data_IF_978842469031
#
_entry.id   IF_978842469031
#
_cell.length_a   1.000
_cell.length_b   1.000
_cell.length_c   1.000
_cell.angle_alpha   90.00
_cell.angle_beta   90.00
_cell.angle_gamma   90.00
#
_symmetry.space_group_name_H-M   'P 1'
#
loop_
_entity.id
_entity.type
_entity.pdbx_description
1 polymer ?
#
# COMPACT_ATOMS: atom_id res chain seq x y z
N UNK A 1 10.13 -18.58 2.43
CA UNK A 1 8.42 -18.11 3.14
C UNK A 1 8.21 -17.40 1.54
N UNK A 2 6.39 -17.98 1.44
CA UNK A 2 6.50 -17.03 0.39
C UNK A 2 6.15 -15.55 0.62
N UNK A 3 6.96 -14.53 0.54
CA UNK A 3 6.38 -12.55 0.99
C UNK A 3 5.34 -12.72 0.20
N UNK A 4 3.85 -12.49 0.60
CA UNK A 4 2.63 -12.23 0.26
C UNK A 4 2.31 -10.94 0.16
N UNK A 5 3.59 -10.04 -0.05
CA UNK A 5 3.23 -8.46 -0.04
C UNK A 5 4.62 -8.05 -0.41
N UNK A 6 4.41 -7.54 -1.71
CA UNK A 6 5.42 -6.74 -1.97
C UNK A 6 5.36 -5.43 -2.28
N UNK A 7 6.18 -4.66 -2.18
CA UNK A 7 5.74 -2.58 -1.88
C UNK A 7 7.61 -2.67 -3.12
N UNK A 8 6.76 -1.68 -3.91
CA UNK A 8 7.90 -0.63 -4.23
C UNK A 8 7.23 0.89 -4.69
N UNK A 9 8.37 1.53 -4.28
CA UNK A 9 8.13 2.95 -4.89
C UNK A 9 8.92 3.21 -6.40
N UNK A 10 8.18 3.20 -7.45
CA UNK A 10 8.38 3.49 -8.03
C UNK A 10 7.89 4.86 -9.18
N UNK A 11 9.22 5.76 -9.36
CA UNK A 11 8.33 7.08 -9.76
C UNK A 11 7.64 7.75 -8.78
N UNK A 12 6.43 7.88 -8.97
CA UNK A 12 5.16 8.74 -8.26
C UNK A 12 4.38 7.69 -7.58
N UNK A 13 4.20 6.61 -7.81
CA UNK A 13 3.12 5.72 -7.09
C UNK A 13 4.11 4.97 -6.00
N UNK A 14 2.91 4.70 -5.48
CA UNK A 14 3.43 3.65 -4.38
C UNK A 14 2.33 2.37 -4.23
N UNK A 15 3.24 1.47 -5.16
CA UNK A 15 2.58 0.15 -5.76
C UNK A 15 2.61 -0.60 -4.31
N UNK A 16 1.52 -1.30 -4.00
CA UNK A 16 1.76 -2.51 -3.19
C UNK A 16 1.03 -3.52 -3.82
N UNK A 17 1.22 -4.66 -4.28
CA UNK A 17 0.79 -5.77 -4.38
C UNK A 17 0.66 -6.89 -3.67
N UNK A 18 -0.46 -7.69 -3.65
CA UNK A 18 -0.56 -8.88 -2.55
C UNK A 18 -1.51 -9.74 -3.12
N UNK A 19 -0.95 -11.19 -3.31
CA UNK A 19 -1.23 -12.76 -3.62
C UNK A 19 -2.17 -13.25 -3.03
N UNK A 20 -3.49 -13.42 -3.01
CA UNK A 20 -4.38 -14.43 -2.41
C UNK A 20 -4.96 -15.14 -2.86
N UNK A 21 -4.95 -16.42 -2.51
CA UNK A 21 -5.43 -18.13 -2.78
C UNK A 21 -7.10 -18.06 -2.61
N UNK A 22 -7.71 -17.32 -1.72
CA UNK A 22 -9.06 -17.44 -1.22
C UNK A 22 -9.88 -16.37 -1.42
N UNK A 23 -10.91 -16.61 -1.59
CA UNK A 23 -11.71 -14.81 -1.53
C UNK A 23 -11.65 -13.80 -0.50
N UNK A 24 -11.16 -13.31 -0.34
CA UNK A 24 -11.62 -11.95 0.51
C UNK A 24 -11.93 -10.91 0.34
N UNK A 25 -13.32 -10.48 0.85
CA UNK A 25 -14.00 -9.20 0.40
C UNK A 25 -12.97 -7.59 0.89
N UNK A 26 -12.40 -7.90 2.47
CA UNK A 26 -11.93 -7.26 2.83
C UNK A 26 -10.23 -6.66 2.20
N UNK A 27 -9.81 -6.81 1.10
CA UNK A 27 -8.66 -6.59 1.05
C UNK A 27 -8.80 -5.49 0.95
N UNK A 28 -9.79 -4.35 0.13
CA UNK A 28 -9.44 -2.45 0.18
C UNK A 28 -9.36 -2.56 1.46
N UNK A 29 -9.78 -2.84 2.57
CA UNK A 29 -9.51 -2.40 3.89
C UNK A 29 -8.03 -2.90 4.29
N UNK A 30 -7.89 -4.05 3.88
CA UNK A 30 -6.31 -4.79 4.30
C UNK A 30 -5.37 -3.19 3.71
N UNK A 31 -5.67 -2.72 2.14
CA UNK A 31 -4.94 -1.92 1.41
C UNK A 31 -4.52 -0.51 1.86
N UNK A 32 -6.07 -0.22 2.81
CA UNK A 32 -6.05 0.92 3.43
C UNK A 32 -4.56 1.02 4.56
N UNK A 33 -4.63 -0.37 5.25
CA UNK A 33 -3.79 -0.24 6.48
C UNK A 33 -2.74 -0.02 6.17
N UNK A 34 -2.00 -1.09 5.31
CA UNK A 34 -0.66 -1.19 4.29
C UNK A 34 -0.37 -0.12 3.87
N UNK A 35 -1.05 0.94 3.32
CA UNK A 35 -0.58 2.09 3.00
C UNK A 35 -0.57 3.28 3.86
N UNK A 36 -1.60 3.56 5.07
CA UNK A 36 -1.05 3.69 6.57
C UNK A 36 0.12 3.59 6.53
N UNK A 37 0.35 2.30 7.34
CA UNK A 37 2.04 2.02 7.50
C UNK A 37 3.20 2.63 6.74
N UNK A 38 2.68 2.52 5.29
CA UNK A 38 4.10 2.80 4.28
C UNK A 38 3.92 4.45 4.45
N UNK A 39 3.02 5.45 4.22
CA UNK A 39 3.15 6.30 4.96
C UNK A 39 3.75 7.12 5.80
N UNK A 40 3.72 6.63 7.00
CA UNK A 40 4.02 6.86 8.03
C UNK A 40 5.31 6.54 8.11
N UNK A 41 6.19 5.51 7.75
CA UNK A 41 7.60 5.89 7.46
C UNK A 41 7.89 6.07 6.29
N UNK A 42 7.33 6.86 4.99
CA UNK A 42 7.62 7.73 4.21
C UNK A 42 7.67 9.35 4.80
N UNK A 43 6.82 9.28 5.92
CA UNK A 43 6.52 11.04 6.63
C UNK A 43 7.88 11.10 7.40
N UNK A 44 8.28 9.92 8.23
CA UNK A 44 9.30 9.96 9.31
C UNK A 44 10.61 10.19 8.52
N UNK A 45 10.86 9.63 7.44
CA UNK A 45 12.07 9.44 6.49
C UNK A 45 12.74 10.70 5.72
N UNK A 46 11.06 11.24 5.33
CA UNK A 46 11.30 12.80 4.73
C UNK A 46 11.46 14.19 5.21
N UNK A 47 10.92 13.53 6.78
CA UNK A 47 10.72 14.90 7.33
C UNK A 47 9.61 15.49 7.64
N UNK A 48 8.37 15.14 6.99
CA UNK A 48 7.19 15.98 6.22
C UNK A 48 6.62 16.03 8.11
N UNK A 49 6.11 17.62 7.85
CA UNK A 49 5.03 18.37 8.81
C UNK A 49 3.87 18.30 8.49
N UNK A 50 3.03 17.23 8.26
CA UNK A 50 1.75 16.70 7.84
C UNK A 50 0.63 17.47 9.00
N UNK A 51 1.17 18.09 10.25
CA UNK A 51 0.19 19.06 10.49
C UNK A 51 0.61 20.53 10.33
N UNK A 52 1.21 21.33 9.63
CA UNK A 52 1.79 22.45 8.93
C UNK A 52 0.50 22.86 8.29
N UNK A 53 1.06 23.89 7.67
CA UNK A 53 0.16 24.84 6.50
C UNK A 53 0.40 24.47 5.43
N UNK A 54 1.32 23.86 5.07
CA UNK A 54 1.99 23.47 3.58
C UNK A 54 1.94 22.19 2.64
N UNK A 55 1.21 21.99 1.95
CA UNK A 55 0.78 20.76 1.18
C UNK A 55 1.92 19.99 1.00
N UNK A 56 2.12 18.56 2.06
CA UNK A 56 2.64 17.00 2.05
C UNK A 56 2.59 16.63 0.59
N UNK A 57 3.61 16.50 -0.76
CA UNK A 57 3.16 15.48 -1.75
C UNK A 57 3.59 14.35 -1.45
N UNK A 58 2.52 13.13 -1.59
CA UNK A 58 2.65 11.78 -1.32
C UNK A 58 2.55 10.93 -2.72
N UNK A 59 3.42 9.83 -2.81
CA UNK A 59 2.79 8.99 -3.76
C UNK A 59 1.74 8.77 -4.25
N UNK A 60 1.51 8.41 -5.23
CA UNK A 60 -0.15 7.75 -5.14
C UNK A 60 -0.42 6.05 -5.06
N UNK A 61 -1.20 5.96 -3.99
CA UNK A 61 -1.58 4.71 -3.86
C UNK A 61 -1.94 3.94 -4.64
N UNK A 62 -1.44 2.95 -5.41
CA UNK A 62 -1.70 1.57 -6.06
C UNK A 62 -1.80 0.14 -5.51
N UNK A 63 -3.10 -0.11 -5.37
CA UNK A 63 -3.41 -1.34 -4.63
C UNK A 63 -3.71 -2.62 -5.68
N UNK A 64 -3.08 -3.43 -6.16
CA UNK A 64 -3.19 -4.92 -7.14
C UNK A 64 -3.42 -6.05 -5.77
N UNK A 65 -4.48 -6.55 -6.33
CA UNK A 65 -5.04 -7.90 -5.42
C UNK A 65 -4.90 -9.03 -6.62
N UNK A 66 -3.93 -9.91 -6.62
CA UNK A 66 -3.55 -10.85 -7.49
C UNK A 66 -4.17 -12.08 -6.74
N UNK A 67 -5.62 -12.50 -7.60
CA UNK A 67 -6.46 -14.02 -7.34
C UNK A 67 -5.74 -14.94 -7.94
N UNK A 68 -5.84 -16.26 -7.35
CA UNK A 68 -5.18 -17.30 -7.87
C UNK A 68 -6.19 -18.10 -7.28
N UNK A 69 -7.27 -18.09 -6.30
CA UNK A 69 -8.05 -19.16 -5.67
C UNK A 69 -8.61 -19.66 -7.18
N UNK A 70 -9.56 -21.27 -6.80
CA UNK A 70 -10.05 -22.04 -7.50
C UNK A 70 -11.57 -21.69 -7.37
N UNK A 71 -11.67 -21.04 -5.95
CA UNK A 71 -13.79 -20.93 -5.69
C UNK A 71 -13.71 -19.44 -7.02
N UNK A 72 -15.06 -19.99 -7.60
CA UNK A 72 -15.69 -19.10 -8.25
C UNK A 72 -16.74 -18.11 -7.31
#
# INVERSE_FOLDING_TARGET
>A
EMKNDVSILLDSYLHLWEQQSSYNPNMPLRGLMYFSKMYDRYIVEHSYNIYGSTLVKLPTPRYTVLYNGTSK
#
